data_IF_048371981746
#
_entry.id   IF_048371981746
#
_cell.length_a   1.000
_cell.length_b   1.000
_cell.length_c   1.000
_cell.angle_alpha   90.00
_cell.angle_beta   90.00
_cell.angle_gamma   90.00
#
_symmetry.space_group_name_H-M   'P 1'
#
loop_
_entity.id
_entity.type
_entity.pdbx_description
1 polymer ?
#
# COMPACT_ATOMS: atom_id res chain seq x y z
N UNK A 1 -16.68 9.00 13.08
CA UNK A 1 -15.02 7.99 12.55
C UNK A 1 -13.78 8.11 13.27
N UNK A 2 -13.19 7.11 13.64
CA UNK A 2 -11.78 7.91 14.77
C UNK A 2 -10.72 8.11 13.82
N UNK A 3 -10.15 9.27 14.38
CA UNK A 3 -9.12 10.00 13.80
C UNK A 3 -8.28 9.50 13.28
N UNK A 4 -7.75 8.05 13.05
CA UNK A 4 -6.88 7.21 12.08
C UNK A 4 -7.89 6.67 11.27
N UNK A 5 -8.91 6.62 11.37
CA UNK A 5 -9.94 6.17 9.70
C UNK A 5 -9.91 7.37 8.86
N UNK A 6 -9.65 8.56 9.32
CA UNK A 6 -9.50 9.76 9.06
C UNK A 6 -8.72 9.87 8.36
N UNK A 7 -7.76 9.78 8.62
CA UNK A 7 -5.69 10.20 8.33
C UNK A 7 -6.18 8.70 7.22
N UNK A 8 -6.40 7.61 6.90
CA UNK A 8 -6.58 7.02 6.39
C UNK A 8 -7.05 6.82 4.98
N UNK A 9 -8.66 7.64 5.17
CA UNK A 9 -9.26 8.09 4.12
C UNK A 9 -8.43 9.29 3.43
N UNK A 10 -7.89 10.00 3.35
CA UNK A 10 -7.30 11.18 3.35
C UNK A 10 -5.95 10.20 2.43
N UNK A 11 -5.38 9.52 2.89
CA UNK A 11 -4.57 8.58 2.24
C UNK A 11 -4.44 8.04 1.00
N UNK A 12 -5.46 7.35 1.49
CA UNK A 12 -6.71 6.61 0.07
C UNK A 12 -6.91 7.60 -1.16
N UNK A 13 -7.75 8.53 -0.67
CA UNK A 13 -8.03 9.78 -2.06
C UNK A 13 -6.62 10.38 -2.52
N UNK A 14 -5.45 10.60 -1.79
CA UNK A 14 -4.63 11.96 -1.86
C UNK A 14 -3.93 10.53 -3.08
N UNK A 15 -3.44 9.43 -2.92
CA UNK A 15 -2.79 8.52 -3.43
C UNK A 15 -3.97 7.51 -4.56
N UNK A 16 -5.01 7.44 -4.74
CA UNK A 16 -5.99 7.39 -6.16
C UNK A 16 -5.46 8.52 -6.48
N UNK A 17 -5.59 9.47 -6.40
CA UNK A 17 -5.25 10.55 -7.64
C UNK A 17 -3.80 11.30 -8.12
N UNK A 18 -2.71 10.33 -7.06
CA UNK A 18 -1.41 10.58 -7.81
C UNK A 18 -1.67 9.06 -8.50
N UNK A 19 -1.88 8.02 -7.99
CA UNK A 19 -1.69 6.69 -9.31
C UNK A 19 -2.43 7.00 -10.55
N UNK A 20 -3.64 7.91 -10.58
CA UNK A 20 -3.71 7.76 -11.93
C UNK A 20 -3.06 9.22 -12.63
N UNK A 21 -2.52 9.69 -12.34
CA UNK A 21 -1.76 10.60 -12.73
C UNK A 21 -0.41 10.57 -13.17
N UNK A 22 -0.09 9.64 -12.46
CA UNK A 22 1.54 8.94 -12.10
C UNK A 22 1.00 7.62 -13.96
N UNK A 23 0.38 6.82 -13.32
CA UNK A 23 -0.61 5.90 -14.92
C UNK A 23 -0.79 6.36 -15.93
N UNK A 24 -1.19 8.10 -16.08
CA UNK A 24 -1.11 8.70 -17.25
C UNK A 24 -0.33 8.96 -17.90
N UNK A 25 0.89 9.38 -16.85
CA UNK A 25 2.02 10.14 -17.51
C UNK A 25 2.53 8.93 -17.87
N UNK A 26 2.95 7.87 -17.19
CA UNK A 26 3.80 6.47 -17.83
C UNK A 26 3.43 6.08 -19.39
N UNK A 27 2.17 6.44 -19.60
CA UNK A 27 1.67 5.94 -21.12
C UNK A 27 2.19 7.25 -22.45
N UNK A 28 2.42 8.47 -22.02
CA UNK A 28 2.76 9.63 -22.43
C UNK A 28 4.01 10.15 -22.72
N UNK A 29 5.22 9.86 -21.70
CA UNK A 29 6.29 10.13 -21.35
C UNK A 29 7.31 9.29 -22.38
N UNK A 30 7.57 10.79 -23.25
CA UNK A 30 9.40 10.35 -23.92
C UNK A 30 10.01 10.13 -23.44
N UNK A 31 10.35 10.13 -21.97
CA UNK A 31 11.54 9.35 -21.44
C UNK A 31 11.27 7.93 -21.64
N UNK A 32 10.24 7.04 -21.67
CA UNK A 32 10.47 6.26 -21.69
C UNK A 32 10.24 5.44 -22.49
N UNK A 33 10.00 6.21 -23.69
CA UNK A 33 10.82 6.11 -25.02
C UNK A 33 12.17 5.74 -25.55
N UNK A 34 13.06 6.84 -24.67
CA UNK A 34 14.24 6.86 -24.68
C UNK A 34 14.90 5.86 -23.87
N UNK A 35 14.33 5.32 -22.77
CA UNK A 35 14.61 4.17 -21.61
C UNK A 35 13.61 3.41 -21.45
N UNK A 36 13.42 2.60 -21.88
CA UNK A 36 12.53 1.51 -21.20
C UNK A 36 12.40 0.38 -20.81
N UNK A 37 13.78 0.83 -19.88
CA UNK A 37 13.75 -0.01 -18.59
C UNK A 37 13.37 0.48 -17.01
N UNK A 38 13.52 2.23 -17.44
CA UNK A 38 12.83 2.79 -16.06
C UNK A 38 11.38 2.79 -16.54
N UNK A 39 10.83 2.38 -17.68
CA UNK A 39 9.34 2.51 -17.68
C UNK A 39 8.82 1.12 -17.00
N UNK A 40 9.70 -0.12 -17.08
CA UNK A 40 9.05 -1.36 -16.53
C UNK A 40 9.61 -1.23 -14.96
N UNK A 41 10.46 -0.40 -14.86
CA UNK A 41 9.86 0.27 -13.37
C UNK A 41 9.36 0.76 -12.65
N UNK A 42 8.89 2.26 -13.37
CA UNK A 42 7.70 2.87 -13.17
C UNK A 42 6.17 2.13 -13.37
N UNK A 43 6.29 1.12 -13.76
CA UNK A 43 5.12 -0.08 -13.95
C UNK A 43 5.16 -0.89 -12.68
N UNK A 44 6.06 -1.61 -12.74
CA UNK A 44 6.28 -2.06 -11.50
C UNK A 44 5.48 -1.26 -10.06
N UNK A 45 6.68 0.05 -9.88
CA UNK A 45 6.11 0.89 -8.78
C UNK A 45 4.39 1.24 -8.86
N UNK A 46 4.17 1.69 -10.17
CA UNK A 46 2.58 1.81 -10.72
C UNK A 46 1.72 0.62 -10.03
N UNK A 47 2.03 -1.26 -10.06
CA UNK A 47 1.27 -2.32 -10.31
C UNK A 47 1.11 -2.18 -8.44
N UNK A 48 2.08 -2.20 -7.43
CA UNK A 48 1.99 -2.06 -6.88
C UNK A 48 1.42 -1.47 -5.88
N UNK A 49 1.52 0.26 -6.15
CA UNK A 49 0.67 1.19 -5.59
C UNK A 49 -0.53 0.45 -5.88
N UNK A 50 -0.95 0.86 -7.13
CA UNK A 50 -2.76 0.17 -7.40
C UNK A 50 -3.28 -1.20 -6.21
N UNK A 51 -2.44 -2.69 -6.41
CA UNK A 51 -3.37 -3.30 -5.44
C UNK A 51 -3.02 -2.81 -4.17
N UNK A 52 -1.91 -1.96 -3.50
CA UNK A 52 -1.66 -1.94 -2.16
C UNK A 52 -2.58 -0.93 -1.56
N UNK A 53 -3.34 -0.49 -2.45
CA UNK A 53 -4.19 1.03 -3.00
C UNK A 53 -5.13 0.78 -2.22
N UNK A 54 -5.98 -0.50 -3.01
CA UNK A 54 -6.79 -1.12 -3.35
C UNK A 54 -7.39 -2.14 -2.24
N UNK A 55 -6.66 -3.03 -1.81
CA UNK A 55 -6.33 -3.51 -0.85
C UNK A 55 -6.56 -2.67 0.70
N UNK A 56 -5.82 -1.23 0.96
CA UNK A 56 -6.32 0.17 1.93
C UNK A 56 -7.78 0.53 1.34
N UNK A 57 -8.08 0.80 0.31
CA UNK A 57 -9.71 0.57 0.34
C UNK A 57 -10.48 0.09 0.79
N UNK A 58 -10.43 -1.05 0.72
CA UNK A 58 -11.25 -2.45 0.96
C UNK A 58 -10.94 -2.50 2.73
N UNK A 59 -9.90 -2.44 3.15
CA UNK A 59 -9.49 -2.90 4.61
C UNK A 59 -9.96 -0.85 5.37
N UNK A 60 -10.21 -0.29 4.70
CA UNK A 60 -10.82 0.98 5.73
C UNK A 60 -12.00 1.09 5.66
N UNK A 61 -12.78 -0.03 4.36
CA UNK A 61 -14.41 0.17 4.58
C UNK A 61 -14.88 -0.60 5.28
N UNK A 62 -14.16 -1.93 5.06
CA UNK A 62 -14.36 -3.21 6.28
C UNK A 62 -14.70 -2.84 7.60
N UNK A 63 -13.42 -1.51 8.15
CA UNK A 63 -13.04 -1.18 9.06
C UNK A 63 -14.20 -0.28 9.71
N UNK A 64 -15.50 0.03 8.67
CA UNK A 64 -16.77 0.56 9.31
C UNK A 64 -17.61 0.09 9.97
N UNK A 65 -17.65 -1.20 9.81
CA UNK A 65 -18.22 -2.61 10.40
C UNK A 65 -18.09 -2.75 11.68
N UNK A 66 -16.42 -3.56 10.98
CA UNK A 66 -16.01 -4.86 12.10
C UNK A 66 -14.36 -3.66 11.99
N UNK A 67 -14.46 -3.46 13.91
CA UNK A 67 -13.05 -3.35 14.36
C UNK A 67 -12.36 -4.37 14.40
N UNK A 68 -10.97 -4.35 14.13
CA UNK A 68 -9.93 -5.18 14.31
C UNK A 68 -8.52 -4.48 14.26
N UNK A 69 -8.06 -5.27 15.56
CA UNK A 69 -6.49 -4.51 15.38
C UNK A 69 -5.91 -5.14 14.52
N UNK A 70 -5.81 -6.25 13.65
CA UNK A 70 -4.86 -6.98 12.86
C UNK A 70 -5.48 -6.12 10.93
N UNK A 71 -6.90 -5.90 10.92
CA UNK A 71 -7.30 -4.79 9.70
C UNK A 71 -6.08 -3.20 9.86
N UNK A 72 -6.32 -2.85 10.82
CA UNK A 72 -5.46 -1.53 11.36
C UNK A 72 -4.07 -1.91 11.37
N UNK A 73 -3.24 -2.83 11.71
CA UNK A 73 -1.82 -3.45 11.00
C UNK A 73 -1.68 -3.57 9.74
N UNK A 74 -2.67 -4.35 9.20
CA UNK A 74 -2.29 -4.54 7.84
C UNK A 74 -2.37 -3.18 6.69
N UNK A 75 -4.01 -2.70 7.10
CA UNK A 75 -3.83 -0.81 6.92
C UNK A 75 -2.22 -0.29 6.82
N UNK A 76 -1.99 -0.28 8.16
CA UNK A 76 -0.74 0.73 7.94
C UNK A 76 0.80 -0.16 7.60
N UNK A 77 0.90 -1.03 7.67
CA UNK A 77 1.96 -1.50 6.91
C UNK A 77 2.04 -1.70 5.29
N UNK A 78 0.26 -1.60 4.46
CA UNK A 78 0.67 -0.96 3.22
C UNK A 78 0.61 0.13 3.04
N UNK A 79 0.23 0.77 3.63
CA UNK A 79 0.22 2.63 3.64
C UNK A 79 1.89 2.96 4.15
N UNK A 80 2.96 2.06 4.94
CA UNK A 80 4.34 2.08 4.95
C UNK A 80 4.99 1.96 3.21
N UNK A 81 4.53 0.61 2.92
CA UNK A 81 4.79 -0.06 2.08
C UNK A 81 4.80 0.78 0.73
N UNK A 82 3.58 1.72 0.42
CA UNK A 82 3.27 2.66 -0.50
C UNK A 82 4.34 3.50 -0.87
N UNK A 83 4.88 4.28 0.53
CA UNK A 83 5.86 5.25 0.30
C UNK A 83 6.87 4.63 0.42
N UNK A 84 7.61 3.93 1.02
CA UNK A 84 9.00 3.30 0.70
C UNK A 84 8.81 2.67 -0.75
N UNK A 85 7.98 1.75 -0.93
CA UNK A 85 8.02 1.09 -2.24
C UNK A 85 8.20 1.33 -3.40
N UNK A 86 6.77 1.88 -3.63
CA UNK A 86 5.89 2.90 -4.73
C UNK A 86 6.84 4.22 -5.01
N UNK A 87 6.98 5.00 -4.54
CA UNK A 87 7.62 6.15 -4.15
C UNK A 87 8.66 6.54 -4.34
N UNK A 88 9.39 5.58 -3.77
CA UNK A 88 11.22 5.31 -4.18
C UNK A 88 11.41 4.85 -5.87
N UNK A 89 10.17 3.78 -6.31
CA UNK A 89 10.94 3.66 -7.54
C UNK A 89 10.21 4.36 -8.52
N UNK A 90 8.98 5.09 -8.28
CA UNK A 90 8.58 6.74 -8.91
C UNK A 90 9.89 7.53 -9.21
N UNK A 91 10.68 7.96 -7.95
CA UNK A 91 11.49 8.73 -7.74
C UNK A 91 12.64 8.02 -8.43
N UNK A 92 12.90 6.82 -8.58
CA UNK A 92 14.25 6.30 -9.34
C UNK A 92 14.16 6.51 -10.81
N UNK A 93 12.91 6.32 -11.54
CA UNK A 93 12.10 6.46 -12.94
C UNK A 93 12.92 7.82 -13.46
N UNK A 94 11.83 8.56 -12.42
CA UNK A 94 11.91 9.85 -13.16
C UNK A 94 13.53 10.63 -12.87
N UNK A 95 14.33 10.34 -11.45
CA UNK A 95 15.51 11.04 -11.10
C UNK A 95 16.65 10.67 -11.82
N UNK A 96 17.09 8.93 -11.59
CA UNK A 96 17.52 8.44 -12.06
C UNK A 96 18.98 7.56 -10.66
N UNK A 97 18.31 8.73 -9.41
CA UNK A 97 18.72 8.91 -8.11
C UNK A 97 18.68 6.98 -7.39
N UNK A 98 19.60 6.51 -7.47
CA UNK A 98 19.83 5.08 -6.90
C UNK A 98 19.46 4.58 -5.15
N UNK A 99 18.22 5.66 -4.86
CA UNK A 99 18.01 5.31 -3.45
C UNK A 99 17.12 4.70 -3.19
N UNK A 100 16.37 3.19 -4.41
CA UNK A 100 15.88 2.14 -4.68
C UNK A 100 16.90 1.53 -3.65
N UNK A 101 17.72 1.14 -3.23
CA UNK A 101 18.67 -0.36 -3.38
C UNK A 101 18.40 -0.96 -1.68
N UNK A 102 17.95 0.07 -0.67
CA UNK A 102 17.73 -0.23 0.20
C UNK A 102 16.18 0.16 0.59
N UNK A 103 15.19 1.21 0.40
CA UNK A 103 13.99 1.68 0.75
C UNK A 103 13.12 0.06 -0.01
N UNK A 104 13.54 -0.09 -0.89
CA UNK A 104 12.48 -0.55 -1.82
C UNK A 104 12.32 -2.33 -1.43
N UNK A 105 13.46 -2.66 -1.04
CA UNK A 105 13.20 -4.34 -0.43
C UNK A 105 12.24 -3.63 1.28
N UNK A 106 12.98 -2.86 1.79
CA UNK A 106 12.23 -2.56 3.50
C UNK A 106 10.54 -2.76 3.06
N UNK A 107 9.93 -1.80 1.60
CA UNK A 107 8.41 -1.26 1.25
C UNK A 107 7.86 -2.73 1.14
N UNK A 108 8.94 -3.57 0.34
CA UNK A 108 8.21 -4.75 0.04
C UNK A 108 7.79 -6.30 1.12
N UNK A 109 9.02 -5.72 2.07
CA UNK A 109 8.20 -6.70 3.34
C UNK A 109 7.20 -5.96 4.34
N UNK A 110 6.80 -4.64 4.33
CA UNK A 110 6.05 -4.10 4.62
C UNK A 110 4.93 -4.90 3.92
N UNK A 111 4.95 -4.98 2.38
CA UNK A 111 3.85 -5.30 1.46
C UNK A 111 3.40 -6.86 2.37
N UNK A 112 4.58 -7.84 2.52
CA UNK A 112 4.21 -8.99 2.69
C UNK A 112 3.35 -8.86 3.96
N UNK A 113 4.05 -8.21 5.21
CA UNK A 113 3.68 -8.08 6.53
C UNK A 113 2.40 -8.15 6.64
N UNK A 114 1.65 -6.53 5.77
CA UNK A 114 0.64 -6.42 5.82
C UNK A 114 -0.76 -7.06 4.84
N UNK A 115 -0.28 -8.36 4.09
CA UNK A 115 -1.03 -9.11 3.62
C UNK A 115 -1.07 -10.85 4.69
N UNK A 116 0.48 -10.79 5.20
CA UNK A 116 0.41 -12.22 6.72
C UNK A 116 -0.57 -11.32 7.96
N UNK A 117 -0.78 -10.28 7.81
CA UNK A 117 -1.44 -9.40 9.16
C UNK A 117 -2.80 -9.81 8.87
N UNK A 118 -3.41 -9.60 7.50
CA UNK A 118 -5.16 -10.14 7.73
C UNK A 118 -5.20 -11.94 7.86
N UNK A 119 -4.14 -12.60 8.12
CA UNK A 119 -4.32 -13.96 8.67
C UNK A 119 -4.88 -13.78 9.93
N UNK A 120 -4.49 -12.89 10.92
CA UNK A 120 -4.39 -12.68 12.51
C UNK A 120 -5.99 -12.55 12.68
N UNK A 121 -6.87 -12.37 11.63
CA UNK A 121 -8.29 -11.93 11.69
C UNK A 121 -8.68 -13.20 11.74
N UNK A 122 -8.75 -14.73 11.17
CA UNK A 122 -9.25 -16.20 11.39
C UNK A 122 -9.07 -16.42 12.63
N UNK A 123 -7.86 -16.13 13.62
CA UNK A 123 -7.54 -16.48 14.81
C UNK A 123 -8.58 -15.68 15.69
N UNK A 124 -8.74 -14.33 15.36
CA UNK A 124 -9.11 -13.11 16.58
C UNK A 124 -10.61 -13.49 16.67
N UNK A 125 -11.04 -14.60 16.56
CA UNK A 125 -12.49 -14.83 17.01
C UNK A 125 -12.99 -15.96 18.08
N UNK A 126 -11.84 -16.20 17.82
CA UNK A 126 -12.20 -17.92 19.34
C UNK A 126 -12.42 -17.17 20.84
N UNK A 127 -11.29 -16.34 21.23
CA UNK A 127 -11.04 -15.91 22.70
C UNK A 127 -12.15 -15.33 23.01
N UNK A 128 -13.30 -15.32 23.07
CA UNK A 128 -14.52 -14.08 23.56
C UNK A 128 -15.27 -15.54 23.59
N UNK A 129 -15.67 -16.62 23.21
CA UNK A 129 -16.92 -17.54 23.23
C UNK A 129 -16.39 -18.22 24.50
N UNK A 130 -14.80 -18.93 24.72
CA UNK A 130 -14.15 -19.46 25.72
C UNK A 130 -14.40 -18.89 27.10
N UNK A 131 -14.18 -17.82 27.06
CA UNK A 131 -14.29 -16.50 28.26
C UNK A 131 -15.80 -16.67 29.17
N UNK A 132 -16.72 -17.06 28.56
CA UNK A 132 -18.17 -16.85 28.84
C UNK A 132 -18.26 -18.54 29.40
N UNK A 133 -17.88 -19.53 28.97
CA UNK A 133 -18.01 -20.43 29.89
C UNK A 133 -16.97 -21.22 30.75
N UNK A 134 -16.13 -20.09 31.70
CA UNK A 134 -15.77 -20.42 32.42
C UNK A 134 -16.06 -18.88 33.68
#
# INVERSE_FOLDING_TARGET
MNIVYRILWLFIGLNGAMFVGFSAYASHARRFIDYPQLLTIFESASNQHAIHLLALLVLASISLFFRSRWLLMSAGFFTVGIVLFSFTLYLFSLTGVKIAGFLTPVGGVCFMLGWLSLIGIAWGEKQSTERLNE
#
